data_IF_643634886164
#
_entry.id   IF_643634886164
#
_cell.length_a   1.000
_cell.length_b   1.000
_cell.length_c   1.000
_cell.angle_alpha   90.00
_cell.angle_beta   90.00
_cell.angle_gamma   90.00
#
_symmetry.space_group_name_H-M   'P 1'
#
loop_
_entity.id
_entity.type
_entity.pdbx_description
1 polymer ?
#
# COMPACT_ATOMS: atom_id res chain seq x y z
N UNK A 1 -13.02 73.18 -14.27
CA UNK A 1 -12.96 72.35 -15.21
C UNK A 1 -11.51 71.84 -15.82
N UNK A 2 -11.22 70.62 -14.73
CA UNK A 2 -10.02 70.59 -14.76
C UNK A 2 -9.34 69.77 -15.89
N UNK A 3 -8.10 69.94 -16.65
CA UNK A 3 -7.55 69.07 -17.54
C UNK A 3 -7.53 67.81 -17.29
N UNK A 4 -7.50 66.93 -18.02
CA UNK A 4 -7.50 65.36 -17.83
C UNK A 4 -6.22 65.03 -19.28
N UNK A 5 -4.87 64.95 -18.78
CA UNK A 5 -3.86 64.27 -19.92
C UNK A 5 -4.26 63.12 -20.37
N UNK A 6 -3.63 62.96 -21.65
CA UNK A 6 -3.58 61.51 -22.08
C UNK A 6 -2.16 60.99 -21.86
N UNK A 7 -2.03 59.96 -21.11
CA UNK A 7 -0.60 59.50 -21.32
C UNK A 7 -0.73 58.06 -22.44
N UNK A 8 0.09 58.52 -23.13
CA UNK A 8 0.72 57.55 -24.58
C UNK A 8 1.99 56.73 -23.99
N UNK A 9 1.96 55.61 -23.77
CA UNK A 9 2.67 54.81 -23.55
C UNK A 9 2.95 53.96 -25.25
N UNK A 10 4.29 54.20 -25.67
CA UNK A 10 4.74 53.69 -26.48
C UNK A 10 4.96 52.74 -26.73
N UNK A 11 5.44 51.79 -28.09
CA UNK A 11 6.03 50.82 -28.29
C UNK A 11 8.04 50.54 -28.27
N UNK A 12 7.71 49.54 -27.37
CA UNK A 12 9.24 49.18 -27.63
C UNK A 12 9.34 47.99 -26.96
N UNK A 13 9.69 46.76 -27.23
CA UNK A 13 10.77 46.28 -28.56
C UNK A 13 11.37 45.16 -28.32
N UNK A 14 11.16 44.34 -29.71
CA UNK A 14 12.15 42.88 -29.56
C UNK A 14 13.64 42.74 -29.15
N UNK A 15 14.09 42.18 -28.47
CA UNK A 15 15.35 41.80 -27.89
C UNK A 15 15.57 40.35 -27.42
N UNK A 16 15.78 39.15 -28.98
CA UNK A 16 15.86 38.56 -28.35
C UNK A 16 17.83 38.67 -28.06
N UNK A 17 18.11 38.25 -26.95
CA UNK A 17 19.18 37.62 -26.23
C UNK A 17 20.01 36.55 -26.75
N UNK A 18 20.49 36.29 -28.24
CA UNK A 18 21.39 35.20 -28.63
C UNK A 18 22.56 35.63 -28.40
N UNK A 19 23.36 34.46 -27.42
CA UNK A 19 24.91 34.91 -26.66
C UNK A 19 25.06 33.28 -27.17
N UNK A 20 25.58 33.23 -28.09
CA UNK A 20 26.70 32.56 -28.27
C UNK A 20 27.89 32.04 -27.76
N UNK A 21 28.34 31.24 -26.71
CA UNK A 21 29.42 30.90 -26.56
C UNK A 21 29.86 29.45 -27.23
N UNK A 22 30.94 29.68 -27.38
CA UNK A 22 31.82 28.25 -27.79
C UNK A 22 32.11 27.46 -27.19
N UNK A 23 31.07 26.51 -26.80
CA UNK A 23 31.61 25.25 -26.37
C UNK A 23 32.75 24.72 -26.20
N UNK A 24 33.56 24.90 -25.66
CA UNK A 24 34.95 23.78 -25.17
C UNK A 24 34.51 22.45 -24.94
N UNK A 25 34.31 21.26 -26.15
CA UNK A 25 34.08 20.01 -25.14
C UNK A 25 35.18 19.35 -24.42
N UNK A 26 34.77 19.52 -23.23
CA UNK A 26 35.08 18.72 -22.15
C UNK A 26 34.59 17.39 -22.22
N UNK A 27 35.76 16.17 -22.59
CA UNK A 27 35.29 15.10 -22.74
C UNK A 27 34.40 14.84 -20.83
N UNK A 28 33.42 13.92 -20.97
CA UNK A 28 32.05 14.03 -20.30
C UNK A 28 32.57 12.53 -20.80
N UNK A 29 33.78 11.71 -19.70
CA UNK A 29 33.22 10.28 -19.15
C UNK A 29 32.19 9.56 -18.78
N UNK A 30 31.37 9.10 -19.79
CA UNK A 30 30.21 8.65 -19.55
C UNK A 30 30.67 7.54 -18.60
N UNK A 31 30.98 7.39 -17.04
CA UNK A 31 30.64 6.84 -16.18
C UNK A 31 29.39 6.63 -15.94
N UNK A 32 28.45 5.80 -17.02
CA UNK A 32 27.67 5.86 -15.99
C UNK A 32 27.47 5.44 -14.44
N UNK A 33 27.38 6.20 -13.64
CA UNK A 33 27.22 6.48 -12.20
C UNK A 33 26.17 4.74 -11.95
N UNK A 34 27.12 3.89 -11.47
CA UNK A 34 26.17 2.64 -11.05
C UNK A 34 25.91 2.94 -9.98
N UNK A 35 24.61 3.61 -9.37
CA UNK A 35 23.70 3.68 -8.31
C UNK A 35 23.76 2.30 -7.68
N UNK A 36 25.18 2.43 -6.43
CA UNK A 36 24.68 1.00 -5.87
C UNK A 36 23.17 1.25 -4.73
N UNK A 37 22.45 1.38 -5.15
CA UNK A 37 21.43 1.24 -4.47
C UNK A 37 21.53 0.49 -3.09
N UNK A 38 22.33 0.87 -2.44
CA UNK A 38 22.29 0.41 -0.99
C UNK A 38 21.44 -0.61 -0.63
N UNK A 39 21.85 -1.54 0.58
CA UNK A 39 21.14 -2.34 0.70
C UNK A 39 19.49 -2.07 1.47
N UNK A 40 18.53 -2.63 0.59
CA UNK A 40 17.37 -2.30 0.66
C UNK A 40 16.75 -2.93 1.79
N UNK A 41 16.25 -2.16 2.98
CA UNK A 41 15.67 -2.69 3.62
C UNK A 41 13.76 -2.59 3.66
N UNK A 42 13.22 -3.82 3.98
CA UNK A 42 12.07 -3.75 3.75
C UNK A 42 11.37 -4.62 5.25
N UNK A 43 10.27 -4.42 5.22
CA UNK A 43 9.19 -5.40 6.09
C UNK A 43 8.29 -6.28 6.14
N UNK A 44 8.68 -7.22 4.91
CA UNK A 44 7.70 -8.26 4.10
C UNK A 44 7.94 -9.44 5.31
N UNK A 45 8.49 -10.15 6.07
CA UNK A 45 8.10 -10.70 7.36
C UNK A 45 8.06 -9.61 8.95
N UNK A 46 7.76 -8.86 8.82
CA UNK A 46 7.60 -8.09 9.67
C UNK A 46 8.75 -7.53 10.60
N UNK A 47 9.69 -7.42 9.82
CA UNK A 47 10.97 -7.76 10.59
C UNK A 47 12.08 -7.05 9.48
N UNK A 48 12.99 -5.93 9.53
CA UNK A 48 13.23 -5.52 8.62
C UNK A 48 14.56 -5.84 8.39
N UNK A 49 14.79 -6.16 6.98
CA UNK A 49 15.91 -7.09 6.21
C UNK A 49 16.10 -7.39 4.89
N UNK A 50 17.18 -7.19 4.39
CA UNK A 50 17.45 -6.81 3.54
C UNK A 50 17.04 -7.71 1.56
N UNK A 51 16.45 -7.13 0.70
CA UNK A 51 16.00 -8.21 -0.21
C UNK A 51 16.36 -9.48 -0.55
N UNK A 52 18.33 -9.08 -0.41
CA UNK A 52 18.80 -10.46 -0.70
C UNK A 52 18.30 -11.72 0.23
N UNK A 53 18.48 -11.48 1.61
CA UNK A 53 18.02 -11.81 2.73
C UNK A 53 16.76 -13.09 2.82
N UNK A 54 15.99 -12.49 1.84
CA UNK A 54 14.35 -13.21 1.82
C UNK A 54 13.82 -14.37 1.24
N UNK A 55 13.91 -15.22 1.57
CA UNK A 55 13.16 -16.31 0.50
C UNK A 55 12.09 -16.68 0.00
N UNK A 56 11.72 -15.15 0.03
CA UNK A 56 9.78 -15.04 -1.17
C UNK A 56 10.38 -13.39 -2.22
N UNK A 57 10.32 -13.68 -3.16
CA UNK A 57 10.04 -12.42 -4.35
C UNK A 57 9.67 -11.16 -3.72
N UNK A 58 10.60 -10.28 -3.47
CA UNK A 58 10.23 -9.03 -2.95
C UNK A 58 10.55 -8.45 -3.82
N UNK A 59 9.98 -7.11 -4.35
CA UNK A 59 10.11 -5.89 -5.24
C UNK A 59 10.00 -4.38 -4.31
N UNK A 60 10.80 -3.72 -4.27
CA UNK A 60 10.29 -2.54 -3.53
C UNK A 60 10.69 -0.81 -4.65
N UNK A 61 9.68 -0.26 -4.46
CA UNK A 61 9.52 0.61 -5.45
C UNK A 61 10.03 2.03 -4.66
N UNK A 62 10.62 2.75 -4.68
CA UNK A 62 11.63 3.34 -4.02
C UNK A 62 10.68 4.87 -4.22
N UNK A 63 11.22 5.58 -3.31
CA UNK A 63 11.03 7.29 -3.61
C UNK A 63 10.94 7.56 -4.48
N UNK A 64 12.36 7.69 -5.24
CA UNK A 64 13.06 8.41 -6.47
C UNK A 64 11.80 7.61 -7.56
N UNK A 65 11.86 6.33 -7.59
CA UNK A 65 11.12 6.03 -8.85
C UNK A 65 9.74 6.44 -8.50
N UNK A 66 9.29 6.98 -7.48
CA UNK A 66 8.14 7.60 -7.24
C UNK A 66 7.99 8.72 -7.45
N UNK A 67 8.75 8.93 -7.09
CA UNK A 67 8.76 10.61 -7.59
C UNK A 67 8.78 11.31 -9.11
N UNK A 68 9.78 10.34 -9.94
CA UNK A 68 10.32 9.76 -11.46
C UNK A 68 8.95 9.34 -12.25
N UNK A 69 7.80 9.05 -11.38
CA UNK A 69 6.81 8.30 -12.00
C UNK A 69 5.75 9.77 -12.32
N UNK A 70 4.51 9.18 -13.81
CA UNK A 70 3.91 10.00 -13.85
C UNK A 70 2.35 8.99 -13.34
N UNK A 71 2.41 8.16 -12.52
CA UNK A 71 2.01 7.18 -12.18
C UNK A 71 0.51 8.28 -10.91
N UNK A 72 -0.61 7.88 -10.87
CA UNK A 72 -1.65 8.63 -10.36
C UNK A 72 -2.17 7.98 -8.69
N UNK A 73 -1.73 6.76 -8.96
CA UNK A 73 -1.97 5.92 -7.40
C UNK A 73 -1.11 5.58 -6.94
N UNK A 74 -0.84 5.07 -5.93
CA UNK A 74 -0.09 3.89 -5.20
C UNK A 74 0.11 2.41 -5.55
N UNK A 75 -1.06 2.33 -6.26
CA UNK A 75 -1.68 1.26 -7.23
C UNK A 75 -1.38 0.77 -8.35
N UNK A 76 -1.18 2.21 -9.18
CA UNK A 76 -0.96 2.29 -10.99
C UNK A 76 0.48 1.83 -10.96
N UNK A 77 1.43 2.94 -9.61
CA UNK A 77 2.87 2.48 -10.30
C UNK A 77 3.29 0.99 -10.44
N UNK A 78 2.57 -0.02 -9.69
CA UNK A 78 3.04 -1.44 -9.71
C UNK A 78 2.80 -2.26 -11.63
N UNK A 79 2.53 -1.67 -12.36
CA UNK A 79 2.59 -1.94 -13.81
C UNK A 79 4.30 -2.25 -13.83
N UNK A 80 4.72 -1.42 -13.61
CA UNK A 80 6.28 -1.10 -13.81
C UNK A 80 7.06 -3.13 -13.32
N UNK A 81 6.33 -3.20 -12.26
CA UNK A 81 7.02 -4.52 -11.76
C UNK A 81 6.86 -5.56 -12.19
N UNK A 82 7.56 -6.67 -12.70
CA UNK A 82 7.61 -7.84 -13.72
C UNK A 82 6.44 -8.70 -13.07
N UNK A 83 5.22 -9.25 -13.36
CA UNK A 83 4.70 -10.35 -13.16
C UNK A 83 3.57 -9.51 -12.13
N UNK A 84 3.13 -8.59 -12.05
CA UNK A 84 2.15 -7.81 -11.74
C UNK A 84 1.57 -7.20 -12.63
N UNK A 85 0.40 -6.96 -12.71
CA UNK A 85 -0.82 -6.90 -13.63
C UNK A 85 -1.71 -5.76 -13.12
N UNK A 86 -1.59 -4.50 -13.50
CA UNK A 86 -2.83 -3.80 -12.93
C UNK A 86 -3.80 -3.03 -14.16
N UNK A 87 -4.75 -3.84 -13.53
CA UNK A 87 -6.21 -3.65 -14.43
C UNK A 87 -6.89 -2.17 -14.34
N UNK A 88 -7.29 -1.51 -14.55
CA UNK A 88 -8.09 0.09 -14.27
C UNK A 88 -8.73 0.53 -14.87
N UNK A 89 -10.25 0.85 -14.23
CA UNK A 89 -11.72 1.92 -14.64
C UNK A 89 -10.88 3.10 -15.31
N UNK A 90 -10.79 3.13 -15.88
CA UNK A 90 -10.10 4.70 -16.50
C UNK A 90 -8.81 5.25 -15.74
N UNK A 91 -8.79 6.46 -15.79
CA UNK A 91 -7.82 7.35 -15.59
C UNK A 91 -7.22 7.23 -13.74
N UNK A 92 -8.36 7.55 -13.44
CA UNK A 92 -8.32 7.56 -11.76
C UNK A 92 -9.31 6.70 -11.20
N UNK A 93 -9.37 5.79 -12.00
CA UNK A 93 -10.48 4.70 -11.92
C UNK A 93 -10.35 3.71 -10.95
N UNK A 94 -10.84 2.61 -10.19
CA UNK A 94 -11.07 1.55 -9.37
C UNK A 94 -9.37 0.65 -10.67
N UNK A 95 -8.36 0.50 -9.61
CA UNK A 95 -7.31 -0.46 -10.08
C UNK A 95 -7.50 -1.90 -9.50
N UNK A 96 -7.45 -3.00 -10.57
CA UNK A 96 -7.72 -4.34 -9.95
C UNK A 96 -5.57 -5.08 -10.00
N UNK A 97 -5.12 -5.22 -8.87
CA UNK A 97 -3.88 -5.95 -8.92
C UNK A 97 -3.69 -7.06 -9.05
N UNK A 98 -3.22 -7.84 -9.82
CA UNK A 98 -3.30 -9.16 -10.22
C UNK A 98 -2.14 -9.91 -10.01
N UNK A 99 -1.07 -10.60 -9.30
CA UNK A 99 0.18 -11.20 -8.81
C UNK A 99 -0.27 -12.29 -9.29
N UNK A 100 0.42 -12.92 -10.18
CA UNK A 100 1.05 -14.21 -10.63
C UNK A 100 -0.59 -14.85 -10.91
N UNK A 101 -1.33 -13.98 -11.65
CA UNK A 101 -2.61 -14.73 -12.05
C UNK A 101 -3.85 -14.46 -10.73
N UNK A 102 -3.54 -14.22 -9.50
CA UNK A 102 -3.79 -14.08 -8.29
C UNK A 102 -4.44 -12.73 -8.32
N UNK A 103 -5.82 -12.52 -8.68
CA UNK A 103 -6.42 -11.00 -8.64
C UNK A 103 -7.93 -11.27 -7.78
N UNK A 104 -9.01 -9.98 -7.52
CA UNK A 104 -10.02 -9.97 -7.30
C UNK A 104 -10.59 -8.40 -6.30
N UNK A 105 -9.96 -7.50 -7.65
CA UNK A 105 -10.01 -6.44 -6.56
C UNK A 105 -9.45 -5.82 -5.30
N UNK A 106 -8.52 -6.89 -5.06
CA UNK A 106 -7.92 -7.05 -3.77
C UNK A 106 -8.71 -7.96 -2.74
N UNK A 107 -9.26 -8.59 -3.22
CA UNK A 107 -9.69 -9.77 -2.44
C UNK A 107 -8.35 -11.15 -2.54
N UNK A 108 -7.27 -11.45 -2.92
CA UNK A 108 -6.51 -12.24 -3.52
C UNK A 108 -5.02 -11.59 -3.54
N UNK A 109 -5.11 -10.22 -3.09
CA UNK A 109 -4.07 -9.45 -2.99
C UNK A 109 -4.31 -8.64 -1.76
N UNK A 110 -3.45 -8.80 -0.61
CA UNK A 110 -3.47 -7.81 0.66
C UNK A 110 -2.83 -6.44 0.23
N UNK A 111 -3.69 -5.38 0.45
CA UNK A 111 -3.43 -4.36 0.66
C UNK A 111 -3.30 -3.88 1.63
N UNK A 112 -2.18 -3.29 2.27
CA UNK A 112 -1.61 -2.53 3.29
C UNK A 112 -1.35 -1.18 2.98
N UNK A 113 -1.50 -0.21 4.24
CA UNK A 113 -0.91 1.37 4.43
C UNK A 113 -0.43 1.16 5.76
N UNK A 114 0.89 0.95 6.31
CA UNK A 114 1.61 0.96 7.34
C UNK A 114 1.43 -0.33 7.91
N UNK A 115 1.28 -1.58 7.49
CA UNK A 115 0.65 -2.78 8.03
C UNK A 115 -0.52 -3.03 8.30
N UNK A 116 -1.58 -1.65 8.37
CA UNK A 116 -2.88 -2.08 8.23
C UNK A 116 -3.76 -2.81 7.56
N UNK A 117 -4.27 -3.49 6.89
CA UNK A 117 -5.17 -3.75 5.86
C UNK A 117 -6.43 -2.89 5.76
N UNK A 118 -6.52 -2.74 4.11
CA UNK A 118 -7.15 -1.26 3.54
C UNK A 118 -8.63 -2.32 2.56
N UNK A 119 -9.78 -2.54 3.44
CA UNK A 119 -10.94 -3.54 2.95
C UNK A 119 -11.88 -2.44 3.01
N UNK A 120 -12.73 -2.93 2.20
CA UNK A 120 -14.42 -2.59 2.42
C UNK A 120 -15.11 -3.77 2.88
N UNK A 121 -15.97 -3.48 4.19
CA UNK A 121 -15.91 -5.11 4.49
C UNK A 121 -16.77 -5.72 4.23
N UNK A 122 -17.67 -5.14 3.83
CA UNK A 122 -19.06 -5.70 3.05
C UNK A 122 -18.51 -7.27 1.94
N UNK A 123 -17.42 -6.61 0.93
CA UNK A 123 -17.10 -6.97 0.13
C UNK A 123 -15.37 -7.37 0.04
N UNK A 124 -14.92 -7.01 1.08
CA UNK A 124 -13.98 -7.41 0.98
C UNK A 124 -12.45 -7.01 -0.06
N UNK A 125 -13.18 -5.65 -0.91
CA UNK A 125 -12.52 -5.34 -1.62
C UNK A 125 -11.36 -4.30 -1.32
N UNK A 126 -10.51 -4.02 -2.05
CA UNK A 126 -9.81 -2.93 -1.84
C UNK A 126 -10.23 -1.30 -2.90
N UNK A 127 -10.47 -0.10 -2.07
CA UNK A 127 -11.11 1.02 -2.69
C UNK A 127 -9.50 1.56 -3.35
N UNK A 128 -9.20 0.67 -4.62
CA UNK A 128 -7.60 0.93 -4.58
C UNK A 128 -7.70 2.77 -4.85
N UNK A 129 -8.47 3.53 -5.27
CA UNK A 129 -8.11 4.87 -5.51
C UNK A 129 -8.75 6.07 -4.88
N UNK A 130 -8.52 5.25 -3.60
CA UNK A 130 -8.87 5.74 -2.53
C UNK A 130 -7.03 5.67 -1.59
N UNK A 131 -6.15 5.51 -2.15
CA UNK A 131 -4.91 4.97 -2.09
C UNK A 131 -3.65 5.99 -2.54
N UNK A 132 -3.85 7.16 -2.52
CA UNK A 132 -3.20 8.04 -3.07
C UNK A 132 -1.53 8.02 -3.13
N UNK A 133 -0.65 8.54 -4.26
CA UNK A 133 0.98 8.12 -4.23
C UNK A 133 1.84 9.22 -3.45
N UNK A 134 0.49 10.15 -2.93
CA UNK A 134 1.52 11.69 -2.21
C UNK A 134 2.37 11.60 -1.59
N UNK A 135 1.55 10.55 -0.20
CA UNK A 135 2.53 10.51 1.03
C UNK A 135 2.98 9.07 1.11
N UNK A 136 3.52 8.70 0.03
CA UNK A 136 4.09 7.65 -0.07
C UNK A 136 5.93 7.58 0.01
N UNK A 137 6.56 7.13 0.73
CA UNK A 137 7.78 6.69 1.08
C UNK A 137 8.37 5.64 0.24
N UNK A 138 7.57 4.52 0.57
CA UNK A 138 8.04 3.25 -0.54
C UNK A 138 7.22 2.65 -0.53
N UNK A 139 6.92 1.38 -2.03
CA UNK A 139 5.74 0.37 -1.77
C UNK A 139 6.72 -0.98 -1.82
N UNK A 140 6.03 -1.44 -0.86
CA UNK A 140 6.77 -3.17 -0.71
C UNK A 140 5.78 -4.05 -1.13
N UNK A 141 6.40 -4.76 -2.26
CA UNK A 141 5.40 -6.05 -3.13
C UNK A 141 6.50 -7.13 -2.89
N UNK A 142 5.45 -8.16 -2.03
CA UNK A 142 5.16 -9.72 -1.82
C UNK A 142 5.19 -10.20 -2.72
N UNK A 143 5.18 -11.07 -3.75
CA UNK A 143 4.61 -11.76 -4.92
C UNK A 143 4.72 -13.47 -4.17
N UNK A 144 3.73 -14.01 -4.44
CA UNK A 144 3.39 -15.62 -4.20
C UNK A 144 2.44 -15.73 -2.67
N UNK A 145 2.02 -16.57 -2.14
CA UNK A 145 1.34 -16.59 -1.01
C UNK A 145 2.20 -16.27 0.09
N UNK A 146 1.86 -15.06 0.76
CA UNK A 146 2.47 -14.85 1.80
C UNK A 146 1.18 -14.96 3.28
N UNK A 147 0.30 -16.07 3.10
CA UNK A 147 -0.45 -15.81 4.37
C UNK A 147 -0.53 -16.06 5.90
N UNK A 148 0.84 -16.48 5.99
CA UNK A 148 1.64 -16.87 7.30
C UNK A 148 1.47 -15.59 8.18
N UNK A 149 2.22 -14.69 7.66
CA UNK A 149 2.35 -13.26 7.93
C UNK A 149 1.40 -12.47 7.89
N UNK A 150 0.48 -12.25 7.26
CA UNK A 150 -0.46 -11.43 6.49
C UNK A 150 -1.67 -11.69 6.35
N UNK A 151 -1.73 -13.16 6.51
CA UNK A 151 -3.69 -13.55 6.75
C UNK A 151 -4.39 -13.96 5.42
N UNK A 152 -5.54 -13.96 5.76
CA UNK A 152 -6.53 -14.71 4.53
C UNK A 152 -6.69 -13.82 3.29
N UNK A 153 -5.99 -12.14 3.16
CA UNK A 153 -6.44 -11.59 1.68
C UNK A 153 -4.84 -11.71 1.09
N UNK A 154 -4.02 -12.79 1.61
CA UNK A 154 -2.47 -12.61 1.54
C UNK A 154 -2.37 -13.88 0.53
N UNK A 155 -3.04 -14.41 -0.63
CA UNK A 155 -3.19 -15.47 -1.69
C UNK A 155 -2.30 -15.33 -2.33
N UNK A 156 -2.40 -14.54 -3.11
CA UNK A 156 -1.62 -13.98 -4.24
C UNK A 156 -0.10 -12.96 -4.11
N UNK A 157 0.01 -12.40 -2.99
CA UNK A 157 0.95 -11.43 -2.66
C UNK A 157 0.34 -10.34 -1.72
N UNK A 158 1.35 -9.85 -1.44
CA UNK A 158 1.15 -8.24 -0.28
C UNK A 158 1.45 -7.15 -1.22
N UNK A 159 0.91 -6.27 -0.90
CA UNK A 159 1.22 -4.66 -1.14
C UNK A 159 1.43 -3.90 0.26
N UNK A 160 2.53 -3.51 0.60
CA UNK A 160 2.32 -2.82 2.05
C UNK A 160 2.95 -1.26 1.47
N UNK A 161 2.12 -0.16 1.83
CA UNK A 161 2.31 1.29 1.07
C UNK A 161 3.15 1.68 2.17
N UNK A 162 4.47 2.09 2.39
CA UNK A 162 4.87 2.53 3.60
C UNK A 162 4.82 4.51 3.22
N UNK A 163 3.96 4.84 4.65
CA UNK A 163 4.13 6.53 4.15
C UNK A 163 5.08 6.57 4.40
N UNK A 164 5.47 8.49 4.44
CA UNK A 164 6.73 9.14 4.80
C UNK A 164 6.66 9.84 6.19
N UNK A 165 7.67 9.36 6.89
CA UNK A 165 7.83 9.97 8.19
C UNK A 165 8.75 11.56 8.01
N UNK A 166 8.44 12.00 8.77
CA UNK A 166 8.92 13.36 8.83
C UNK A 166 10.53 13.52 9.68
N UNK A 167 11.23 14.26 8.95
CA UNK A 167 13.14 13.80 9.15
C UNK A 167 13.54 14.89 9.59
N UNK A 168 13.48 16.11 8.83
CA UNK A 168 13.30 17.35 10.03
C UNK A 168 12.83 17.75 11.04
N UNK A 169 12.94 19.04 11.20
CA UNK A 169 11.85 19.69 12.53
C UNK A 169 10.93 20.79 11.61
N UNK A 170 10.98 20.81 10.14
CA UNK A 170 10.10 21.37 9.84
C UNK A 170 9.99 21.10 8.33
N UNK A 171 9.64 20.27 7.17
CA UNK A 171 9.27 19.98 5.89
C UNK A 171 8.13 20.22 5.18
N UNK A 172 7.91 20.79 4.26
CA UNK A 172 6.55 20.75 3.70
C UNK A 172 6.65 21.26 2.29
N UNK A 173 5.01 21.12 1.19
CA UNK A 173 5.32 21.34 -0.02
C UNK A 173 4.16 21.68 -0.06
N UNK A 174 4.03 22.78 -1.12
CA UNK A 174 2.32 22.86 -1.36
C UNK A 174 3.08 22.57 -3.34
N UNK A 175 1.88 21.70 -4.14
CA UNK A 175 1.79 21.43 -5.04
C UNK A 175 0.31 21.75 -5.95
N UNK A 176 0.58 22.60 -6.99
CA UNK A 176 -0.46 23.42 -7.83
C UNK A 176 0.27 22.92 -9.21
N UNK A 177 -0.84 22.27 -9.70
CA UNK A 177 -0.78 21.60 -11.38
C UNK A 177 -2.66 21.99 -11.85
N UNK A 178 -1.85 22.38 -13.48
CA UNK A 178 -3.30 22.23 -14.25
C UNK A 178 -2.86 21.62 -15.65
N UNK A 179 -3.25 20.41 -16.11
CA UNK A 179 -3.12 20.34 -17.45
C UNK A 179 -4.16 19.48 -18.20
N UNK A 180 -3.79 18.45 -18.94
CA UNK A 180 -4.67 17.77 -20.02
C UNK A 180 -6.09 17.59 -19.44
N UNK A 181 -7.75 17.55 -20.35
CA UNK A 181 -8.71 17.13 -19.32
C UNK A 181 -9.52 18.33 -18.16
N UNK A 182 -8.63 19.50 -18.29
CA UNK A 182 -8.45 20.35 -17.31
C UNK A 182 -8.58 19.51 -15.74
N UNK A 183 -7.27 18.84 -15.91
CA UNK A 183 -7.08 18.46 -14.80
C UNK A 183 -6.40 19.51 -13.23
N UNK A 184 -6.43 19.03 -13.00
CA UNK A 184 -6.36 20.27 -11.27
C UNK A 184 -5.65 19.43 -9.88
N UNK A 185 -4.72 19.42 -9.88
CA UNK A 185 -3.82 18.77 -8.49
C UNK A 185 -4.13 20.10 -7.43
N UNK A 186 -4.13 20.02 -6.26
CA UNK A 186 -4.05 21.21 -5.37
C UNK A 186 -3.69 20.06 -3.90
N UNK A 187 -2.36 20.59 -3.33
CA UNK A 187 -1.90 19.50 -2.63
C UNK A 187 -1.08 20.31 -1.47
N UNK A 188 -1.45 20.23 -0.43
CA UNK A 188 -0.07 21.04 0.61
C UNK A 188 -0.18 19.53 1.73
N UNK A 189 1.50 19.48 1.79
CA UNK A 189 2.01 18.83 2.87
C UNK A 189 2.70 19.52 3.96
N UNK A 190 2.71 19.16 5.10
CA UNK A 190 3.83 19.30 6.26
C UNK A 190 3.60 18.42 6.94
N UNK A 191 4.89 18.36 7.78
CA UNK A 191 5.03 17.81 8.80
C UNK A 191 6.83 18.15 9.19
N UNK A 192 6.90 17.43 10.49
CA UNK A 192 7.60 18.17 11.49
C UNK A 192 8.02 17.23 12.54
N UNK A 193 9.71 16.71 13.32
CA UNK A 193 10.14 16.09 13.58
C UNK A 193 10.82 16.63 14.67
N UNK A 194 10.56 16.93 16.25
CA UNK A 194 10.82 18.16 17.46
C UNK A 194 11.58 16.91 18.17
N UNK A 195 11.82 15.80 17.78
CA UNK A 195 12.82 15.09 18.29
C UNK A 195 12.12 14.17 19.37
N UNK A 196 11.12 14.10 20.29
CA UNK A 196 10.16 13.15 21.19
C UNK A 196 9.24 13.18 20.27
N UNK A 197 8.87 13.92 19.39
CA UNK A 197 7.49 14.26 18.85
C UNK A 197 7.64 14.43 17.30
N UNK A 198 6.82 13.99 16.54
CA UNK A 198 6.91 14.09 15.47
C UNK A 198 4.97 13.92 14.72
N UNK A 199 4.82 15.00 13.96
CA UNK A 199 3.51 15.21 13.28
C UNK A 199 3.81 15.63 11.29
N UNK A 200 2.78 14.93 10.87
CA UNK A 200 2.46 14.81 9.57
C UNK A 200 0.93 15.37 9.22
N UNK A 201 0.51 16.55 8.07
CA UNK A 201 -0.40 16.12 7.64
C UNK A 201 -0.70 16.57 6.62
N UNK A 202 -1.38 16.17 5.56
CA UNK A 202 -1.78 16.17 4.32
C UNK A 202 -3.07 16.67 3.69
N UNK A 203 -3.58 17.46 3.10
CA UNK A 203 -4.52 17.48 1.72
C UNK A 203 -4.31 17.03 0.36
N UNK A 204 -4.77 16.69 -0.16
CA UNK A 204 -4.87 16.75 -1.44
C UNK A 204 -6.31 16.45 -1.93
N UNK A 205 -6.28 17.59 -2.88
CA UNK A 205 -7.72 17.62 -3.86
C UNK A 205 -7.53 17.50 -5.49
N UNK A 206 -7.98 16.41 -6.10
CA UNK A 206 -7.91 16.69 -7.17
C UNK A 206 -9.40 16.44 -8.44
N UNK A 207 -9.36 17.25 -9.52
CA UNK A 207 -10.51 17.16 -10.32
C UNK A 207 -10.11 17.47 -11.45
N UNK A 208 -10.92 16.00 -12.49
CA UNK A 208 -10.36 15.88 -13.89
C UNK A 208 -12.34 16.07 -14.65
N UNK A 209 -12.00 16.40 -16.20
CA UNK A 209 -13.01 15.69 -16.91
C UNK A 209 -12.56 14.35 -17.24
N UNK A 210 -11.42 14.00 -17.12
CA UNK A 210 -10.87 12.42 -17.98
C UNK A 210 -10.99 12.70 -19.11
N UNK A 211 -10.71 11.70 -20.24
CA UNK A 211 -10.19 11.47 -21.51
C UNK A 211 -11.18 11.17 -22.27
N UNK A 212 -11.72 9.91 -21.39
CA UNK A 212 -13.09 9.44 -22.10
C UNK A 212 -14.46 9.80 -21.72
N UNK A 213 -15.53 9.73 -22.75
CA UNK A 213 -16.53 10.18 -22.17
C UNK A 213 -16.97 8.94 -20.67
N UNK A 214 -17.63 10.31 -19.90
CA UNK A 214 -18.14 9.50 -18.14
C UNK A 214 -17.03 9.55 -17.72
N UNK A 215 -15.78 10.09 -17.62
CA UNK A 215 -14.62 9.64 -16.96
C UNK A 215 -13.79 10.78 -15.61
N UNK A 216 -14.85 11.50 -15.61
CA UNK A 216 -14.61 12.45 -14.59
C UNK A 216 -14.30 12.09 -13.29
N UNK A 217 -13.89 12.50 -12.52
CA UNK A 217 -12.92 12.30 -11.21
C UNK A 217 -12.65 13.37 -10.23
N UNK A 218 -13.55 13.74 -9.11
CA UNK A 218 -13.01 14.47 -7.88
C UNK A 218 -12.63 13.68 -6.27
N UNK A 219 -11.71 14.42 -5.88
CA UNK A 219 -11.73 13.78 -4.75
C UNK A 219 -10.76 14.69 -4.03
N UNK A 220 -11.00 14.40 -2.44
CA UNK A 220 -10.46 15.53 -1.41
C UNK A 220 -9.77 14.33 -0.29
N UNK A 221 -8.68 14.32 -0.36
CA UNK A 221 -8.12 13.41 0.77
C UNK A 221 -7.16 14.20 1.85
N UNK A 222 -7.39 13.88 3.13
CA UNK A 222 -6.73 14.23 4.05
C UNK A 222 -6.37 13.20 5.13
N UNK A 223 -5.16 13.84 5.43
CA UNK A 223 -4.56 12.69 6.36
C UNK A 223 -3.59 13.33 7.50
N UNK A 224 -3.85 12.96 8.50
CA UNK A 224 -3.19 13.40 9.75
C UNK A 224 -2.15 12.01 10.60
N UNK A 225 -0.87 12.54 10.81
CA UNK A 225 -0.51 11.87 11.63
C UNK A 225 0.34 12.35 13.04
N UNK A 226 0.30 11.62 14.00
CA UNK A 226 1.17 12.01 15.37
C UNK A 226 1.64 10.89 15.45
N UNK A 227 3.13 11.22 16.22
CA UNK A 227 3.62 10.16 16.81
C UNK A 227 4.83 11.06 17.90
N UNK A 228 5.59 9.81 18.74
CA UNK A 228 6.27 10.30 19.42
C UNK A 228 6.88 9.01 20.71
N UNK A 229 7.99 9.66 20.91
CA UNK A 229 8.75 8.50 21.80
C UNK A 229 8.17 8.83 23.56
N UNK A 230 7.21 7.84 23.96
CA UNK A 230 6.99 8.06 25.13
C UNK A 230 8.02 7.67 25.95
N UNK A 231 8.90 6.57 25.69
CA UNK A 231 10.17 6.22 26.68
C UNK A 231 11.01 6.32 25.59
N UNK A 232 12.59 5.93 25.85
CA UNK A 232 13.24 5.34 24.99
C UNK A 232 12.98 4.22 24.37
N UNK A 233 12.48 3.26 24.30
CA UNK A 233 11.97 2.27 24.05
C UNK A 233 10.31 1.75 23.64
N UNK A 234 9.70 2.68 23.69
CA UNK A 234 8.37 3.31 23.33
C UNK A 234 7.78 4.15 22.81
N UNK A 235 7.71 3.99 21.10
CA UNK A 235 7.03 4.91 20.41
C UNK A 235 5.54 4.75 20.49
N UNK A 236 4.55 5.50 20.23
CA UNK A 236 2.95 5.99 20.57
C UNK A 236 2.69 6.65 18.35
N UNK A 237 1.88 6.16 17.61
CA UNK A 237 1.67 6.93 16.73
C UNK A 237 0.41 6.29 16.55
N UNK A 238 -0.72 7.78 15.97
CA UNK A 238 -1.91 7.55 15.79
C UNK A 238 -1.55 7.93 14.22
N UNK A 239 -2.46 7.45 13.48
CA UNK A 239 -2.77 7.60 12.12
C UNK A 239 -4.57 8.12 11.64
N UNK A 240 -4.75 8.84 10.91
CA UNK A 240 -6.12 9.15 10.60
C UNK A 240 -5.90 9.98 9.32
N UNK A 241 -7.06 8.73 8.57
CA UNK A 241 -7.19 9.61 7.23
C UNK A 241 -8.68 9.73 6.72
N UNK A 242 -9.36 10.58 5.96
CA UNK A 242 -10.40 10.62 5.46
C UNK A 242 -10.46 11.08 4.09
N UNK A 243 -11.32 10.33 3.04
CA UNK A 243 -11.24 10.18 1.74
C UNK A 243 -12.71 10.79 1.17
N UNK A 244 -12.73 11.54 0.37
CA UNK A 244 -14.05 11.59 -0.31
C UNK A 244 -13.99 12.35 -1.71
N UNK A 245 -14.74 10.70 -2.61
CA UNK A 245 -14.77 11.13 -4.01
C UNK A 245 -15.74 10.53 -4.58
N UNK A 246 -15.86 11.27 -6.17
CA UNK A 246 -17.06 11.40 -6.94
C UNK A 246 -16.55 11.05 -8.02
N UNK A 247 -16.60 9.62 -8.65
CA UNK A 247 -16.04 9.06 -10.03
C UNK A 247 -17.28 8.67 -10.87
N UNK A 248 -17.24 8.99 -12.57
CA UNK A 248 -18.24 8.33 -13.65
C UNK A 248 -16.64 6.93 -13.81
N UNK A 249 -17.92 6.42 -14.45
CA UNK A 249 -17.10 4.86 -14.88
C UNK A 249 -17.50 5.05 -16.49
N UNK A 250 -16.09 4.73 -17.35
CA UNK A 250 -16.34 5.07 -18.50
C UNK A 250 -16.84 3.40 -19.30
N UNK A 251 -18.16 3.55 -19.82
CA UNK A 251 -18.63 2.66 -20.61
C UNK A 251 -19.20 2.58 -21.13
N UNK A 252 -19.07 1.16 -22.33
CA UNK A 252 -19.52 1.67 -23.67
C UNK A 252 -20.97 2.37 -23.89
N UNK A 253 -21.05 3.14 -24.40
CA UNK A 253 -22.16 4.37 -24.56
C UNK A 253 -23.71 3.92 -24.18
N UNK A 254 -24.17 4.15 -22.96
CA UNK A 254 -25.33 4.56 -22.72
C UNK A 254 -25.81 4.70 -20.97
N UNK A 255 -25.11 4.27 -20.38
CA UNK A 255 -25.00 4.24 -18.78
C UNK A 255 -24.33 5.41 -18.33
N UNK A 256 -25.27 6.62 -17.51
CA UNK A 256 -24.40 7.52 -16.67
C UNK A 256 -23.59 6.87 -15.16
N UNK A 257 -22.94 5.94 -15.44
CA UNK A 257 -22.45 5.19 -14.16
C UNK A 257 -21.57 5.70 -13.65
N UNK A 258 -21.60 5.85 -12.72
CA UNK A 258 -21.07 7.11 -11.66
C UNK A 258 -20.86 6.41 -9.88
N UNK A 259 -19.89 6.37 -9.13
CA UNK A 259 -19.47 6.08 -7.61
C UNK A 259 -19.24 7.15 -6.76
N UNK A 260 -20.07 7.20 -5.72
CA UNK A 260 -19.47 8.06 -4.80
C UNK A 260 -19.06 7.22 -3.09
N UNK A 261 -17.94 7.96 -3.13
CA UNK A 261 -17.51 6.96 -2.24
C UNK A 261 -16.83 7.93 -0.75
N UNK A 262 -16.99 7.77 0.48
CA UNK A 262 -16.32 8.10 1.58
C UNK A 262 -15.57 6.72 2.05
N UNK A 263 -14.01 7.35 2.59
CA UNK A 263 -13.35 6.29 3.02
C UNK A 263 -12.72 7.16 4.35
N UNK A 264 -12.81 6.54 5.40
CA UNK A 264 -12.01 6.72 6.72
C UNK A 264 -11.43 5.56 7.15
N UNK A 265 -10.40 5.86 7.87
CA UNK A 265 -9.41 5.22 8.46
C UNK A 265 -8.97 5.86 10.11
N UNK A 266 -8.89 5.48 11.56
CA UNK A 266 -8.03 5.46 12.36
C UNK A 266 -7.25 4.56 13.24
N UNK A 267 -6.03 4.76 12.99
CA UNK A 267 -5.19 3.62 13.71
C UNK A 267 -4.33 4.12 14.68
N UNK A 268 -3.98 3.44 15.96
CA UNK A 268 -3.25 3.71 17.22
C UNK A 268 -2.03 2.23 17.39
N UNK A 269 -0.90 2.91 17.22
CA UNK A 269 0.66 1.95 16.84
C UNK A 269 0.80 2.32 18.08
N UNK A 270 1.69 1.45 18.58
CA UNK A 270 2.57 1.24 19.78
C UNK A 270 3.84 0.34 19.49
N UNK A 271 5.11 0.58 19.24
CA UNK A 271 6.25 0.18 18.66
C UNK A 271 7.20 0.23 20.11
N UNK A 272 7.33 -1.01 20.13
CA UNK A 272 8.69 -1.19 21.40
C UNK A 272 10.19 -1.72 20.89
N UNK A 273 10.88 -1.25 21.19
CA UNK A 273 12.48 -1.79 20.57
C UNK A 273 12.99 -1.83 22.04
N UNK A 274 13.72 -2.83 22.13
CA UNK A 274 14.69 -3.03 23.49
C UNK A 274 15.95 -4.28 22.53
N UNK A 275 16.51 -3.99 23.17
CA UNK A 275 17.88 -4.96 22.65
C UNK A 275 18.00 -6.63 21.80
N UNK A 276 16.90 -7.32 22.83
CA UNK A 276 16.59 -8.42 22.10
C UNK A 276 15.02 -8.71 22.07
N UNK A 277 14.04 -7.75 22.13
CA UNK A 277 12.69 -8.12 21.95
C UNK A 277 11.93 -6.11 21.26
N UNK A 278 11.69 -7.07 19.78
CA UNK A 278 11.14 -5.49 19.68
C UNK A 278 9.33 -6.13 19.15
N UNK A 279 8.75 -5.28 18.98
CA UNK A 279 7.33 -5.42 18.85
C UNK A 279 6.55 -4.31 18.37
N UNK A 280 5.67 -4.79 18.09
CA UNK A 280 4.06 -3.86 17.47
C UNK A 280 3.13 -4.43 17.91
N UNK A 281 2.13 -3.63 18.67
CA UNK A 281 1.12 -3.36 18.93
C UNK A 281 -0.16 -2.58 18.51
N UNK A 282 -0.76 -2.46 17.22
CA UNK A 282 -2.03 -1.62 16.77
C UNK A 282 -3.63 -2.08 16.71
N UNK A 283 -3.89 -1.14 17.18
CA UNK A 283 -5.92 -1.22 16.79
C UNK A 283 -6.14 -0.07 15.88
N UNK A 284 -7.10 -0.73 14.76
CA UNK A 284 -7.43 -0.18 14.04
C UNK A 284 -8.83 -0.31 13.35
N UNK A 285 -9.27 1.16 12.91
CA UNK A 285 -10.59 1.23 11.95
C UNK A 285 -10.60 1.37 10.73
N UNK A 286 -10.95 0.68 9.67
CA UNK A 286 -11.66 1.60 8.69
C UNK A 286 -13.14 1.70 8.32
N UNK A 287 -13.32 2.36 7.45
CA UNK A 287 -14.96 2.68 7.76
C UNK A 287 -15.21 3.27 6.03
N UNK A 288 -16.74 3.19 5.90
CA UNK A 288 -17.02 4.08 4.69
C UNK A 288 -18.33 4.00 4.04
N UNK A 289 -18.49 4.72 3.55
CA UNK A 289 -19.97 5.06 2.49
C UNK A 289 -20.23 4.30 1.18
N UNK A 290 -20.67 3.74 0.65
CA UNK A 290 -21.06 3.57 -0.84
C UNK A 290 -22.16 3.74 -1.25
N UNK A 291 -22.44 4.93 -2.06
CA UNK A 291 -23.14 5.25 -3.41
C UNK A 291 -22.95 4.99 -4.71
N UNK A 292 -23.77 4.34 -5.37
CA UNK A 292 -23.58 4.18 -7.03
C UNK A 292 -24.44 4.09 -7.50
N UNK A 293 -24.11 4.59 -8.73
CA UNK A 293 -25.45 4.71 -9.94
C UNK A 293 -26.52 3.75 -10.26
N UNK A 294 -25.91 2.44 -9.88
CA UNK A 294 -26.98 1.11 -9.85
C UNK A 294 -28.20 1.08 -8.72
N UNK A 295 -27.92 2.20 -7.67
CA UNK A 295 -29.08 2.32 -6.83
C UNK A 295 -28.52 1.22 -5.29
N UNK A 296 -27.02 0.82 -5.62
CA UNK A 296 -26.26 0.12 -4.43
C UNK A 296 -25.74 1.61 -3.29
N UNK A 297 -26.54 1.11 -1.96
CA UNK A 297 -26.29 2.20 -1.01
C UNK A 297 -25.67 1.41 0.26
N UNK A 298 -24.11 1.57 0.46
CA UNK A 298 -24.04 0.72 2.33
C UNK A 298 -23.16 2.02 2.86
N UNK A 299 -23.31 1.21 4.45
CA UNK A 299 -22.11 1.63 5.25
C UNK A 299 -20.89 0.80 5.34
N UNK A 300 -19.65 0.83 5.36
CA UNK A 300 -18.84 -0.72 5.88
C UNK A 300 -17.59 -0.17 6.99
N UNK A 301 -17.34 -1.28 7.46
CA UNK A 301 -16.36 -1.06 8.49
C UNK A 301 -15.58 -2.30 8.42
N UNK A 302 -14.08 -2.14 8.74
CA UNK A 302 -12.70 -3.23 9.22
C UNK A 302 -12.56 -2.88 10.62
N UNK A 303 -13.00 -3.39 11.62
CA UNK A 303 -12.09 -2.87 12.91
C UNK A 303 -10.75 -4.31 12.89
N UNK A 304 -10.22 -4.32 13.29
CA UNK A 304 -8.99 -5.19 13.81
C UNK A 304 -7.96 -4.62 15.04
N UNK A 305 -7.40 -6.00 16.01
CA UNK A 305 -6.15 -5.24 16.89
C UNK A 305 -5.32 -6.79 15.78
N UNK A 306 -3.75 -6.47 15.91
CA UNK A 306 -2.95 -6.94 15.88
C UNK A 306 -1.98 -6.77 17.11
N UNK A 307 -0.82 -7.91 17.05
CA UNK A 307 0.53 -8.23 17.95
C UNK A 307 1.33 -8.34 17.28
N UNK A 308 2.70 -8.12 17.51
CA UNK A 308 3.88 -8.77 16.60
C UNK A 308 4.86 -8.85 17.83
N UNK A 309 5.44 -9.44 18.01
CA UNK A 309 6.66 -9.41 18.56
C UNK A 309 7.94 -10.61 17.84
N UNK A 310 8.70 -9.70 18.47
CA UNK A 310 9.78 -10.45 17.95
C UNK A 310 11.26 -10.50 18.82
N UNK A 311 11.98 -11.64 18.53
CA UNK A 311 12.92 -11.93 19.65
C UNK A 311 14.22 -12.37 19.04
N UNK A 312 15.37 -12.07 19.95
CA UNK A 312 16.93 -13.04 19.66
C UNK A 312 17.15 -13.69 20.30
N UNK A 313 16.45 -15.28 21.00
CA UNK A 313 16.98 -15.97 21.73
C UNK A 313 17.97 -16.45 21.53
N UNK A 314 19.23 -16.82 20.56
CA UNK A 314 20.23 -17.33 20.24
C UNK A 314 20.53 -16.13 19.20
N UNK A 315 22.42 -16.49 19.59
CA UNK A 315 23.00 -15.26 17.96
C UNK A 315 22.26 -16.01 16.67
N UNK A 316 22.52 -14.70 15.77
CA UNK A 316 21.67 -14.99 14.38
C UNK A 316 20.11 -15.36 14.09
N UNK A 317 19.56 -15.85 15.36
CA UNK A 317 18.26 -15.54 15.32
C UNK A 317 17.10 -14.31 15.48
N UNK A 318 15.97 -15.11 14.62
CA UNK A 318 14.91 -14.06 14.78
C UNK A 318 13.66 -14.79 15.30
N UNK A 319 12.87 -14.78 16.20
CA UNK A 319 11.78 -15.93 16.47
C UNK A 319 10.73 -14.94 16.97
N UNK A 320 9.72 -14.77 15.70
CA UNK A 320 8.93 -14.00 15.82
C UNK A 320 7.28 -14.53 15.68
N UNK A 321 6.22 -13.94 17.06
CA UNK A 321 4.69 -14.69 17.22
C UNK A 321 4.13 -13.26 17.22
N UNK A 322 2.73 -13.62 16.53
CA UNK A 322 1.39 -12.58 16.52
C UNK A 322 0.39 -12.98 16.41
N UNK A 323 -0.49 -12.51 17.13
CA UNK A 323 -1.81 -12.60 17.17
C UNK A 323 -2.58 -11.17 16.54
N UNK A 324 -3.58 -11.83 15.79
CA UNK A 324 -4.77 -10.73 14.99
C UNK A 324 -6.01 -11.45 15.16
N UNK A 325 -6.70 -9.83 15.52
CA UNK A 325 -7.98 -9.90 15.45
C UNK A 325 -9.00 -9.29 14.40
N UNK A 326 -9.86 -9.65 13.50
CA UNK A 326 -10.38 -8.57 12.54
C UNK A 326 -11.82 -8.76 12.64
N UNK A 327 -12.87 -8.00 12.65
CA UNK A 327 -14.34 -7.48 12.74
C UNK A 327 -14.33 -6.75 11.57
N UNK A 328 -15.37 -7.32 10.51
CA UNK A 328 -15.46 -6.82 9.00
C UNK A 328 -16.95 -6.60 9.02
N UNK A 329 -17.69 -6.12 8.53
CA UNK A 329 -18.88 -6.08 8.60
C UNK A 329 -19.51 -4.23 7.67
N UNK A 330 -20.71 -4.44 7.78
CA UNK A 330 -21.50 -3.04 7.38
C UNK A 330 -23.21 -3.18 7.14
N UNK A 331 -23.75 -2.21 7.31
CA UNK A 331 -25.32 -1.97 6.69
C UNK A 331 -25.52 -1.87 5.30
N UNK A 332 -25.92 -2.52 4.61
CA UNK A 332 -26.75 -2.72 3.32
C UNK A 332 -27.63 -1.83 3.43
N UNK A 333 -28.79 -0.53 2.98
CA UNK A 333 -29.19 0.23 3.66
C UNK A 333 -30.24 0.39 2.62
N UNK A 334 -30.28 -0.39 1.05
CA UNK A 334 -31.55 -0.38 0.49
C UNK A 334 -31.42 -1.48 -0.20
N UNK A 335 -32.31 -2.23 -1.26
CA UNK A 335 -32.21 -3.28 -2.21
C UNK A 335 -32.99 -4.33 -1.46
N UNK A 336 -33.00 -5.36 -2.16
CA UNK A 336 -33.60 -6.98 -1.56
C UNK A 336 -33.03 -7.81 -0.10
N UNK A 337 -31.78 -6.87 -0.10
CA UNK A 337 -30.66 -7.97 0.69
C UNK A 337 -30.66 -6.85 1.48
N UNK A 338 -31.45 -5.99 1.99
CA UNK A 338 -30.94 -4.58 2.93
C UNK A 338 -30.69 -5.33 4.83
N UNK A 339 -29.59 -4.54 5.19
CA UNK A 339 -29.45 -5.74 6.21
C UNK A 339 -28.00 -4.73 6.85
N UNK A 340 -28.11 -5.93 8.64
CA UNK A 340 -26.66 -5.50 9.50
C UNK A 340 -25.74 -7.01 8.76
N UNK A 341 -25.03 -7.04 8.68
CA UNK A 341 -23.95 -8.03 8.28
C UNK A 341 -22.52 -7.99 8.98
N UNK A 342 -22.14 -9.09 9.43
CA UNK A 342 -20.71 -9.37 10.23
C UNK A 342 -19.94 -10.03 10.01
N UNK A 343 -18.63 -10.47 9.83
CA UNK A 343 -17.71 -11.54 10.22
C UNK A 343 -16.51 -10.89 11.35
N UNK A 344 -16.46 -12.43 12.24
CA UNK A 344 -15.29 -12.21 12.37
C UNK A 344 -13.86 -13.06 11.88
N UNK A 345 -12.87 -12.68 12.45
CA UNK A 345 -11.86 -13.68 12.26
C UNK A 345 -10.69 -13.44 13.34
N UNK A 346 -10.03 -14.35 13.40
CA UNK A 346 -8.98 -14.83 14.98
C UNK A 346 -7.92 -15.41 14.23
N UNK A 347 -6.46 -14.96 14.62
CA UNK A 347 -5.88 -15.72 13.84
C UNK A 347 -4.55 -15.57 15.42
N UNK A 348 -3.62 -16.83 15.01
CA UNK A 348 -1.91 -16.49 15.71
C UNK A 348 -0.90 -17.57 15.15
N UNK A 349 0.34 -16.80 15.11
CA UNK A 349 1.32 -17.08 14.55
C UNK A 349 2.59 -16.95 15.09
N UNK A 350 3.11 -18.32 14.13
CA UNK A 350 4.77 -18.30 15.00
C UNK A 350 5.60 -18.66 13.48
N UNK A 351 6.75 -17.70 13.34
CA UNK A 351 7.89 -17.68 12.44
C UNK A 351 9.23 -17.85 13.31
N UNK A 352 10.38 -18.53 12.36
CA UNK A 352 11.49 -18.58 13.14
C UNK A 352 12.48 -17.99 11.97
N UNK A 353 13.79 -17.42 11.81
CA UNK A 353 14.31 -17.41 11.08
C UNK A 353 16.02 -17.73 11.39
N UNK A 354 16.78 -18.48 10.78
CA UNK A 354 17.89 -18.78 11.81
C UNK A 354 19.21 -18.71 10.71
N UNK A 355 19.83 -17.65 11.17
CA UNK A 355 20.96 -17.13 10.35
C UNK A 355 22.16 -18.01 10.59
N UNK A 356 22.76 -19.20 10.00
CA UNK A 356 24.42 -20.09 9.96
C UNK A 356 25.19 -19.51 9.26
N UNK A 357 26.51 -19.97 9.52
CA UNK A 357 27.75 -19.84 9.03
C UNK A 357 28.02 -18.81 8.70
N UNK A 358 28.18 -17.01 9.71
CA UNK A 358 27.96 -15.97 8.95
C UNK A 358 27.43 -15.88 7.91
N UNK A 359 25.62 -15.96 7.66
CA UNK A 359 24.66 -15.97 7.01
C UNK A 359 24.67 -16.40 5.77
N UNK A 360 26.08 -17.32 5.31
CA UNK A 360 25.65 -18.44 3.95
C UNK A 360 24.74 -19.21 3.93
N UNK A 361 24.13 -19.39 4.81
CA UNK A 361 22.79 -20.16 5.14
C UNK A 361 21.50 -19.45 5.92
N UNK A 362 20.47 -18.94 5.01
CA UNK A 362 19.30 -18.52 6.24
C UNK A 362 18.24 -19.30 6.17
N UNK A 363 17.83 -19.93 6.80
CA UNK A 363 16.33 -20.44 6.93
C UNK A 363 15.25 -20.18 7.88
N UNK A 364 13.87 -20.24 7.40
CA UNK A 364 13.30 -19.81 7.72
C UNK A 364 11.98 -20.83 7.62
N UNK A 365 10.86 -20.45 8.64
CA UNK A 365 9.97 -21.31 8.95
C UNK A 365 8.61 -20.45 9.46
N UNK A 366 7.36 -20.87 9.48
CA UNK A 366 6.48 -20.54 10.02
C UNK A 366 5.01 -20.91 9.81
N UNK A 367 4.33 -21.01 10.74
CA UNK A 367 2.75 -21.18 11.01
C UNK A 367 2.09 -20.64 11.01
N UNK A 368 0.79 -20.40 10.53
CA UNK A 368 -0.54 -19.42 11.68
C UNK A 368 -1.47 -20.36 11.33
N UNK A 369 -2.24 -20.06 12.29
CA UNK A 369 -3.38 -20.37 12.80
C UNK A 369 -4.55 -19.49 11.99
N UNK A 370 -5.75 -19.91 11.74
CA UNK A 370 -6.84 -18.69 11.24
C UNK A 370 -8.15 -19.37 11.71
N UNK A 371 -9.20 -19.01 12.38
CA UNK A 371 -10.35 -19.19 12.72
C UNK A 371 -11.15 -18.13 11.94
N UNK A 372 -12.29 -18.64 11.37
CA UNK A 372 -13.05 -17.34 10.33
C UNK A 372 -14.02 -17.86 10.99
N UNK A 373 -15.20 -17.18 11.32
CA UNK A 373 -16.71 -17.47 11.62
C UNK A 373 -18.07 -18.73 10.53
N UNK A 374 -17.12 -17.61 9.27
CA UNK A 374 -17.71 -18.85 8.91
C UNK A 374 -17.78 -19.98 8.24
N UNK A 375 -16.15 -20.44 7.63
CA UNK A 375 -14.86 -21.08 7.27
C UNK A 375 -14.34 -21.78 7.94
N UNK A 376 -14.77 -21.64 8.96
CA UNK A 376 -14.11 -22.34 10.20
C UNK A 376 -12.45 -22.32 10.10
N UNK A 377 -11.75 -23.68 10.69
CA UNK A 377 -10.12 -23.46 10.85
C UNK A 377 -9.42 -23.54 9.86
N UNK A 378 -7.95 -23.29 9.55
CA UNK A 378 -7.59 -22.84 8.67
C UNK A 378 -5.68 -23.04 9.43
N UNK A 379 -4.66 -23.86 8.45
CA UNK A 379 -3.53 -23.67 8.93
C UNK A 379 -2.65 -23.55 7.66
N UNK A 380 -1.75 -22.47 7.40
CA UNK A 380 -0.96 -22.33 7.10
C UNK A 380 0.61 -22.61 7.31
N UNK A 381 1.11 -23.60 6.79
CA UNK A 381 2.66 -23.64 6.86
C UNK A 381 3.34 -22.56 6.15
N UNK A 382 4.49 -22.04 6.21
CA UNK A 382 5.45 -21.62 4.98
C UNK A 382 7.38 -22.16 5.63
N UNK A 383 7.86 -22.32 4.89
CA UNK A 383 9.49 -22.79 4.83
C UNK A 383 10.25 -22.05 3.69
N UNK A 384 11.59 -21.56 3.97
CA UNK A 384 12.37 -21.08 3.05
C UNK A 384 14.14 -21.15 3.63
N UNK A 385 14.80 -21.08 2.17
CA UNK A 385 16.30 -21.47 2.79
C UNK A 385 16.35 -20.20 1.87
N UNK A 386 17.56 -19.58 1.56
CA UNK A 386 18.42 -18.85 1.19
C UNK A 386 19.73 -19.01 1.67
N UNK A 387 20.62 -19.18 0.44
CA UNK A 387 22.21 -19.69 0.52
C UNK A 387 23.30 -18.79 -0.33
N UNK A 388 23.83 -17.87 0.52
CA UNK A 388 24.58 -17.08 -0.28
C UNK A 388 26.02 -18.05 -0.42
N UNK A 389 25.96 -18.23 -1.91
CA UNK A 389 27.01 -19.11 -2.20
C UNK A 389 28.25 -18.65 -2.44
N UNK A 390 28.28 -17.28 -2.89
CA UNK A 390 29.84 -15.66 -2.94
C UNK A 390 28.98 -14.82 -2.62
N UNK A 391 29.62 -13.53 -2.61
CA UNK A 391 29.70 -12.01 -2.98
C UNK A 391 28.51 -12.55 -4.11
N UNK A 392 27.15 -11.05 -3.74
CA UNK A 392 26.75 -11.54 -4.69
C UNK A 392 25.45 -12.60 -5.81
N UNK A 393 25.98 -14.18 -5.38
CA UNK A 393 25.84 -15.02 -6.20
C UNK A 393 24.29 -15.83 -4.59
N UNK A 394 23.05 -15.03 -5.05
CA UNK A 394 22.08 -15.94 -4.01
C UNK A 394 21.10 -17.03 -4.54
N UNK A 395 21.35 -17.93 -3.97
CA UNK A 395 20.13 -19.20 -4.38
C UNK A 395 18.93 -19.22 -3.54
N UNK A 396 17.89 -19.07 -3.62
CA UNK A 396 16.54 -18.90 -2.38
C UNK A 396 15.75 -20.43 -2.74
N UNK A 397 15.20 -20.87 -1.92
CA UNK A 397 14.01 -22.17 -2.62
C UNK A 397 12.86 -21.59 -1.58
N UNK A 398 11.41 -21.30 -1.80
CA UNK A 398 10.39 -21.36 -0.70
C UNK A 398 9.10 -22.68 -1.07
N UNK A 399 8.39 -22.33 0.12
CA UNK A 399 7.43 -23.42 -0.08
C UNK A 399 6.16 -22.74 0.67
N UNK A 400 5.33 -21.92 0.45
CA UNK A 400 4.42 -21.19 1.06
C UNK A 400 3.02 -21.84 0.77
N UNK A 401 1.83 -21.69 1.64
CA UNK A 401 0.65 -21.84 1.47
C UNK A 401 -0.22 -20.68 1.84
N UNK A 402 -0.86 -20.03 0.99
CA UNK A 402 -1.88 -19.29 0.96
C UNK A 402 -3.51 -19.47 0.77
N UNK A 403 -4.38 -18.70 1.54
CA UNK A 403 -5.57 -18.58 2.15
C UNK A 403 -6.38 -17.75 1.26
N UNK A 404 -7.76 -17.74 1.36
CA UNK A 404 -8.66 -16.68 1.31
C UNK A 404 -10.12 -17.24 1.96
N UNK A 405 -10.00 -16.46 3.27
CA UNK A 405 -11.75 -16.82 3.81
C UNK A 405 -12.79 -15.87 2.76
N UNK A 406 -14.03 -17.04 2.57
CA UNK A 406 -15.10 -16.09 1.94
C UNK A 406 -15.46 -15.02 2.43
N UNK A 407 -15.75 -13.72 1.31
CA UNK A 407 -16.21 -12.81 1.73
C UNK A 407 -17.65 -12.42 2.23
N UNK A 408 -18.56 -11.33 3.04
CA UNK A 408 -19.69 -11.08 3.34
C UNK A 408 -20.53 -11.04 2.02
N UNK A 409 -20.16 -10.99 1.09
CA UNK A 409 -21.23 -10.21 -0.44
C UNK A 409 -20.96 -12.07 -1.47
N UNK A 410 -20.15 -12.06 -1.03
CA UNK A 410 -19.98 -14.36 -1.46
C UNK A 410 -20.72 -15.04 -0.57
N UNK A 411 -20.81 -14.98 0.66
CA UNK A 411 -21.81 -15.58 1.70
C UNK A 411 -23.45 -14.90 2.43
N UNK A 412 -23.61 -13.52 1.40
CA UNK A 412 -25.06 -13.19 2.08
C UNK A 412 -25.59 -12.85 0.74
N UNK A 413 -25.09 -12.25 -0.34
CA UNK A 413 -25.36 -11.26 -1.52
C UNK A 413 -26.08 -11.31 -2.81
N UNK A 414 -25.15 -12.84 -3.08
CA UNK A 414 -25.28 -13.33 -4.59
C UNK A 414 -26.09 -14.52 -4.17
N UNK A 415 -26.58 -14.83 -5.25
CA UNK A 415 -28.09 -16.43 -4.76
C UNK A 415 -26.90 -17.63 -4.95
N UNK A 416 -26.52 -17.89 -4.50
CA UNK A 416 -25.96 -18.88 -4.03
C UNK A 416 -25.13 -18.86 -2.37
N UNK A 417 -25.98 -18.22 -1.71
CA UNK A 417 -25.22 -17.42 -0.10
C UNK A 417 -26.10 -18.48 0.51
N UNK A 418 -25.71 -19.74 0.50
CA UNK A 418 -26.02 -20.78 1.69
C UNK A 418 -25.28 -21.79 1.24
N UNK A 419 -24.22 -22.04 1.20
CA UNK A 419 -23.46 -23.17 0.74
C UNK A 419 -22.09 -22.80 2.14
N UNK A 420 -21.75 -23.80 2.89
CA UNK A 420 -20.36 -23.81 3.34
C UNK A 420 -20.00 -23.63 2.35
N UNK A 421 -19.06 -22.01 2.78
CA UNK A 421 -17.64 -22.23 1.60
C UNK A 421 -16.38 -22.24 1.99
N UNK A 422 -15.65 -23.10 1.90
CA UNK A 422 -14.29 -23.88 2.16
C UNK A 422 -13.64 -22.45 1.33
N UNK A 423 -12.42 -21.97 2.72
CA UNK A 423 -11.62 -21.10 1.85
C UNK A 423 -10.91 -21.66 1.03
N UNK A 424 -10.72 -20.84 0.12
CA UNK A 424 -9.55 -20.69 -1.38
C UNK A 424 -8.46 -21.32 -0.54
N UNK A 425 -7.65 -21.86 -1.80
CA UNK A 425 -6.13 -22.30 -1.17
C UNK A 425 -5.44 -22.55 -2.36
N UNK A 426 -3.96 -21.90 -2.46
CA UNK A 426 -2.93 -21.95 -3.14
C UNK A 426 -1.55 -22.18 -2.33
N UNK A 427 -0.37 -23.57 -3.46
CA UNK A 427 0.46 -23.68 -2.88
C UNK A 427 1.65 -23.06 -3.75
N UNK A 428 2.37 -22.60 -3.32
CA UNK A 428 3.89 -22.27 -4.12
C UNK A 428 5.15 -22.39 -3.97
N UNK A 429 5.89 -23.30 -4.78
CA UNK A 429 7.32 -23.42 -4.97
C UNK A 429 8.12 -22.94 -5.75
N UNK A 430 9.03 -22.42 -5.41
CA UNK A 430 9.87 -21.47 -5.32
C UNK A 430 11.21 -21.73 -5.44
N UNK A 431 12.03 -21.22 -6.32
CA UNK A 431 13.36 -21.65 -6.72
C UNK A 431 13.99 -20.30 -7.27
N UNK A 432 14.94 -19.71 -6.88
CA UNK A 432 15.36 -18.58 -7.54
C UNK A 432 17.19 -18.70 -7.36
N UNK A 433 17.91 -17.92 -8.51
CA UNK A 433 18.87 -17.13 -8.57
C UNK A 433 18.99 -16.02 -8.69
N UNK A 434 19.59 -15.12 -7.90
CA UNK A 434 19.93 -13.90 -7.98
C UNK A 434 21.38 -13.57 -7.78
N UNK A 435 22.30 -12.43 -9.50
CA UNK A 435 23.63 -12.72 -9.72
C UNK A 435 23.96 -11.45 -9.78
N UNK A 436 24.22 -10.54 -9.17
CA UNK A 436 24.62 -9.10 -9.35
C UNK A 436 26.24 -9.04 -9.70
N UNK A 437 26.22 -8.52 -11.19
CA UNK A 437 26.97 -8.63 -12.42
C UNK A 437 27.21 -7.43 -12.16
N UNK A 438 28.76 -6.87 -11.76
CA UNK A 438 29.26 -5.83 -11.40
C UNK A 438 29.82 -5.60 -13.25
#
# INVERSE_FOLDING_TARGET
MLAKMKLVVVLGGVLLFALAQIGVAQEVEEGMATFDLGEIVVTPTKTERTVGDLSLSVSVITKEVIEASTAQTATDILSILPGVFVHKTGPFGRTDVVIRGHGSRGRRVMVLVDGKPEKMGLFGCTVTHSLPLDNVERIEVVRGPASVLYGSDALGGVINIITKKPKEKFEGDITLSYGSYDTQVYRLRQGGNLERFHYYFSIDERKTRGHLPNSDYEHKNFTWRLGGNLTDNLEAVFTSRYFDGFKREPSPATADTWNDYERGSYDLTLNVDFENISGMFKVYRNFGRHMFSDGWHAKDYTTGAMLHTNFVPIVGNTFSLGGEFRRQGGDVLNGGIKGNYHKDEFAFFIHDEQRLFDEVLIASGGIRYNDDEYSGRMFCPQAGLVFNVREGTIIRAAFNKGFRSPQLNELKFFGLSNLVVNPEETWNYEVGLNQKIT
#
